data_IF_563362609106
#
_entry.id   IF_563362609106
#
_cell.length_a   1.000
_cell.length_b   1.000
_cell.length_c   1.000
_cell.angle_alpha   90.00
_cell.angle_beta   90.00
_cell.angle_gamma   90.00
#
_symmetry.space_group_name_H-M   'P 1'
#
loop_
_entity.id
_entity.type
_entity.pdbx_description
1 polymer ?
#
# COMPACT_ATOMS: atom_id res chain seq x y z
N UNK A 1 -5.76 -28.36 6.20
CA UNK A 1 -6.43 -26.25 6.51
C UNK A 1 -5.88 -25.95 5.66
N UNK A 2 -3.98 -25.95 5.08
CA UNK A 2 -3.55 -24.82 4.61
C UNK A 2 -3.86 -25.54 2.99
N UNK A 3 -4.40 -26.48 2.37
CA UNK A 3 -5.05 -26.97 1.02
C UNK A 3 -6.33 -26.42 1.03
N UNK A 4 -7.11 -25.68 1.71
CA UNK A 4 -8.26 -25.01 1.32
C UNK A 4 -8.14 -23.57 1.57
N UNK A 5 -6.91 -22.92 2.22
CA UNK A 5 -7.40 -21.57 1.97
C UNK A 5 -6.37 -21.32 0.45
N UNK A 6 -5.61 -21.91 0.38
CA UNK A 6 -4.91 -21.88 -1.04
C UNK A 6 -5.97 -22.01 -1.98
N UNK A 7 -6.53 -23.04 -2.14
CA UNK A 7 -8.04 -23.49 -3.20
C UNK A 7 -8.69 -22.02 -3.12
N UNK A 8 -9.27 -21.61 -1.53
CA UNK A 8 -10.38 -20.48 -2.02
C UNK A 8 -9.83 -18.99 -2.37
N UNK A 9 -8.45 -18.58 -2.08
CA UNK A 9 -7.83 -17.43 -2.72
C UNK A 9 -7.70 -17.83 -4.42
N UNK A 10 -7.30 -19.05 -4.96
CA UNK A 10 -7.17 -19.23 -6.19
C UNK A 10 -8.36 -18.91 -7.20
N UNK A 11 -9.79 -19.88 -6.15
CA UNK A 11 -11.10 -19.31 -6.60
C UNK A 11 -11.80 -18.41 -6.74
N UNK A 12 -10.89 -17.37 -5.69
CA UNK A 12 -11.45 -15.66 -5.72
C UNK A 12 -10.55 -14.85 -7.16
N UNK A 13 -9.44 -15.74 -7.01
CA UNK A 13 -8.60 -14.74 -8.13
C UNK A 13 -9.34 -15.07 -9.90
N UNK A 14 -9.60 -16.35 -9.96
CA UNK A 14 -10.47 -17.02 -11.05
C UNK A 14 -11.78 -16.49 -11.28
N UNK A 15 -12.50 -16.23 -10.21
CA UNK A 15 -13.68 -15.61 -11.06
C UNK A 15 -13.94 -14.00 -10.54
N UNK A 16 -12.82 -13.46 -10.80
CA UNK A 16 -12.46 -12.12 -11.83
C UNK A 16 -12.19 -12.48 -12.82
N UNK A 17 -11.89 -13.58 -13.32
CA UNK A 17 -11.22 -13.64 -14.72
C UNK A 17 -12.56 -14.13 -15.54
N UNK A 18 -13.97 -14.55 -15.25
CA UNK A 18 -14.58 -15.23 -15.80
C UNK A 18 -16.02 -14.09 -16.48
N UNK A 19 -15.89 -12.57 -16.11
CA UNK A 19 -17.01 -11.56 -16.31
C UNK A 19 -16.46 -11.12 -17.94
N UNK A 20 -15.52 -11.37 -18.07
CA UNK A 20 -15.00 -10.57 -20.07
C UNK A 20 -15.21 -11.99 -21.21
N UNK A 21 -16.49 -12.96 -20.91
CA UNK A 21 -16.90 -13.41 -22.34
C UNK A 21 -18.48 -12.86 -21.58
N UNK A 22 -19.46 -12.22 -22.66
CA UNK A 22 -20.18 -11.96 -23.89
C UNK A 22 -21.07 -10.66 -23.70
N UNK A 23 -20.60 -10.12 -25.00
CA UNK A 23 -21.38 -9.31 -25.56
C UNK A 23 -20.37 -8.70 -26.63
N UNK A 24 -21.00 -8.92 -27.74
CA UNK A 24 -20.12 -8.34 -29.17
C UNK A 24 -21.61 -6.97 -29.12
N UNK A 25 -20.40 -6.45 -29.16
CA UNK A 25 -20.57 -4.88 -29.28
C UNK A 25 -19.54 -4.04 -29.79
N UNK A 26 -19.47 -3.62 -30.63
CA UNK A 26 -18.38 -2.67 -31.58
C UNK A 26 -18.03 -1.68 -29.79
N UNK A 27 -17.67 -2.31 -28.98
CA UNK A 27 -17.06 -1.45 -27.51
C UNK A 27 -15.73 -1.44 -28.38
N UNK A 28 -15.58 0.45 -28.34
CA UNK A 28 -14.14 0.75 -28.84
C UNK A 28 -12.66 0.56 -27.62
N UNK A 29 -12.20 -1.10 -28.12
CA UNK A 29 -11.55 -1.37 -27.14
C UNK A 29 -10.05 -0.78 -26.80
N UNK A 30 -9.80 0.68 -27.47
CA UNK A 30 -9.08 1.44 -27.10
C UNK A 30 -8.90 2.04 -25.46
N UNK A 31 -10.05 2.32 -24.87
CA UNK A 31 -10.67 3.03 -24.04
C UNK A 31 -10.64 2.32 -23.00
N UNK A 32 -10.53 0.87 -23.18
CA UNK A 32 -10.05 0.07 -21.93
C UNK A 32 -8.99 -0.62 -21.89
N UNK A 33 -7.84 -0.16 -22.46
CA UNK A 33 -6.61 -1.10 -22.52
C UNK A 33 -6.14 -0.72 -20.72
N UNK A 34 -5.42 -2.05 -20.69
CA UNK A 34 -4.84 -1.28 -19.06
C UNK A 34 -3.10 -1.40 -20.35
N UNK A 35 -2.51 -0.54 -19.56
CA UNK A 35 -0.82 -0.66 -19.60
C UNK A 35 0.08 -1.47 -18.65
N UNK A 36 1.16 -1.86 -19.19
CA UNK A 36 1.72 -2.64 -18.57
C UNK A 36 2.25 -1.57 -17.60
N UNK A 37 3.06 -1.93 -16.22
CA UNK A 37 4.09 -0.48 -15.65
C UNK A 37 4.95 -0.95 -14.64
N UNK A 38 6.28 -0.64 -14.81
CA UNK A 38 7.33 -1.07 -13.98
C UNK A 38 7.33 -0.06 -12.98
N UNK A 39 7.55 -0.27 -11.63
CA UNK A 39 7.95 0.77 -10.56
C UNK A 39 9.39 0.71 -9.88
N UNK A 40 10.02 1.36 -9.81
CA UNK A 40 11.38 0.98 -8.94
C UNK A 40 11.33 1.98 -7.84
N UNK A 41 11.48 2.08 -6.87
CA UNK A 41 11.17 3.34 -5.62
C UNK A 41 12.36 2.35 -4.76
N UNK A 42 13.15 3.46 -4.10
CA UNK A 42 14.30 3.55 -2.71
C UNK A 42 13.75 4.51 -1.68
N UNK A 43 13.45 3.93 -0.58
CA UNK A 43 12.95 4.41 0.84
C UNK A 43 14.06 4.46 2.50
N UNK A 44 13.29 5.50 2.88
CA UNK A 44 13.79 5.23 4.34
C UNK A 44 13.24 4.61 5.04
N UNK A 45 12.85 3.55 5.90
CA UNK A 45 12.30 3.07 7.16
C UNK A 45 12.67 3.09 8.43
N UNK A 46 11.81 3.75 9.19
CA UNK A 46 12.01 3.96 10.47
C UNK A 46 10.87 2.44 11.03
N UNK A 47 11.47 1.36 11.82
CA UNK A 47 10.89 0.41 12.79
C UNK A 47 10.44 0.71 13.98
N UNK A 48 9.20 -0.39 14.60
CA UNK A 48 8.56 -0.06 15.80
C UNK A 48 7.88 -0.72 15.77
N UNK A 49 7.97 -1.22 17.31
CA UNK A 49 7.26 -2.17 18.05
C UNK A 49 6.37 -1.59 19.27
N UNK A 50 5.63 -2.14 19.39
CA UNK A 50 4.71 -1.63 20.38
C UNK A 50 5.04 -0.21 20.44
N UNK A 51 4.78 0.63 19.63
CA UNK A 51 4.97 2.32 19.82
C UNK A 51 6.68 2.65 20.23
N UNK A 52 7.38 1.57 20.39
CA UNK A 52 8.68 2.13 21.08
C UNK A 52 9.67 2.17 19.78
N UNK A 53 10.41 3.41 19.45
CA UNK A 53 10.44 3.50 18.11
C UNK A 53 12.48 2.80 17.92
N UNK A 54 12.68 2.64 19.40
CA UNK A 54 14.62 2.23 19.63
C UNK A 54 15.00 0.71 19.55
N UNK A 55 14.00 -0.26 19.33
CA UNK A 55 14.18 -1.77 19.12
C UNK A 55 14.88 -1.85 17.92
N UNK A 56 14.31 -1.77 16.54
CA UNK A 56 15.35 -1.99 15.29
C UNK A 56 15.68 -0.60 14.84
N UNK A 57 16.75 -1.15 14.10
CA UNK A 57 17.64 0.05 13.70
C UNK A 57 17.01 0.61 12.26
N UNK A 58 17.00 1.38 11.77
CA UNK A 58 16.43 2.32 10.65
C UNK A 58 16.94 1.51 9.08
N UNK A 59 15.80 1.12 8.34
CA UNK A 59 16.07 0.48 7.18
C UNK A 59 16.09 1.67 5.80
N UNK A 60 17.19 1.26 5.20
CA UNK A 60 16.86 1.49 3.55
C UNK A 60 16.01 0.07 2.94
N UNK A 61 15.09 1.09 2.24
CA UNK A 61 14.00 -0.13 1.22
C UNK A 61 14.49 0.14 0.44
N UNK A 62 14.57 -1.16 -0.69
CA UNK A 62 14.51 -1.08 -2.19
C UNK A 62 12.95 -1.92 -2.44
N UNK A 63 12.41 -1.57 -3.32
CA UNK A 63 10.83 -1.80 -4.11
C UNK A 63 10.54 -2.01 -5.17
N UNK A 64 10.24 -3.07 -5.87
CA UNK A 64 9.88 -2.91 -7.47
C UNK A 64 8.20 -3.45 -6.97
N UNK A 65 7.57 -2.54 -8.20
CA UNK A 65 5.86 -3.02 -8.32
C UNK A 65 6.08 -3.21 -9.56
N UNK A 66 5.07 -4.63 -9.95
CA UNK A 66 4.63 -4.91 -11.67
C UNK A 66 3.20 -4.96 -11.41
N UNK A 67 2.71 -3.97 -12.71
CA UNK A 67 1.51 -3.97 -12.42
C UNK A 67 0.79 -3.70 -13.86
N UNK A 68 -0.27 -2.63 -13.45
CA UNK A 68 -0.93 -2.50 -14.97
C UNK A 68 -2.30 -1.85 -14.90
N UNK A 69 -1.44 -0.56 -14.88
CA UNK A 69 -2.52 0.89 -14.99
C UNK A 69 -3.21 1.00 -15.88
N UNK A 70 -4.19 1.62 -15.57
CA UNK A 70 -5.81 2.44 -16.00
C UNK A 70 -5.84 3.85 -15.84
N UNK A 71 -5.80 4.88 -16.86
CA UNK A 71 -5.79 6.17 -16.66
C UNK A 71 -7.03 6.27 -17.75
N UNK A 72 -8.32 7.09 -17.20
CA UNK A 72 -9.31 7.44 -18.35
C UNK A 72 -9.35 8.83 -17.80
N UNK A 73 -10.57 9.72 -18.95
CA UNK A 73 -10.66 11.23 -18.52
C UNK A 73 -11.97 10.44 -17.58
N UNK A 74 -12.45 11.74 -16.59
CA UNK A 74 -13.33 11.28 -15.23
C UNK A 74 -14.41 12.19 -16.05
N UNK A 75 -15.49 11.56 -15.97
CA UNK A 75 -16.74 11.96 -15.88
C UNK A 75 -16.92 13.43 -15.51
N UNK A 76 -16.33 13.71 -14.71
CA UNK A 76 -16.40 15.18 -14.01
C UNK A 76 -15.38 16.29 -14.97
N UNK A 77 -14.88 15.76 -15.48
CA UNK A 77 -14.19 17.20 -16.23
C UNK A 77 -13.19 16.21 -17.44
N UNK A 78 -13.04 17.39 -18.05
CA UNK A 78 -12.16 16.75 -19.64
C UNK A 78 -10.70 16.49 -19.12
N UNK A 79 -10.30 17.51 -17.89
CA UNK A 79 -8.89 17.56 -17.35
C UNK A 79 -8.54 16.87 -16.42
N UNK A 80 -9.82 16.06 -15.87
CA UNK A 80 -9.44 15.39 -14.86
C UNK A 80 -9.36 14.17 -14.98
N UNK A 81 -8.38 13.13 -14.70
CA UNK A 81 -7.88 11.47 -14.88
C UNK A 81 -8.29 10.96 -13.80
N UNK A 82 -9.14 9.50 -13.74
CA UNK A 82 -9.60 8.44 -12.79
C UNK A 82 -8.10 8.01 -13.19
N UNK A 83 -7.06 7.33 -11.80
CA UNK A 83 -6.34 6.70 -11.92
C UNK A 83 -6.54 5.30 -11.33
N UNK A 84 -5.81 4.35 -11.89
CA UNK A 84 -6.17 3.00 -11.03
C UNK A 84 -4.46 2.49 -11.78
N UNK A 85 -3.80 1.65 -10.51
CA UNK A 85 -2.90 0.54 -11.20
C UNK A 85 -3.13 -0.55 -9.83
N UNK A 86 -3.07 -1.96 -10.14
CA UNK A 86 -3.50 -3.18 -9.55
C UNK A 86 -1.77 -3.78 -9.70
N UNK A 87 -0.77 -4.18 -8.73
CA UNK A 87 0.32 -4.68 -8.49
C UNK A 87 0.41 -6.01 -7.81
N UNK A 88 1.61 -6.38 -8.70
CA UNK A 88 2.56 -7.04 -7.48
C UNK A 88 3.63 -6.02 -6.71
N UNK A 89 3.99 -6.59 -6.02
CA UNK A 89 5.46 -6.05 -5.49
C UNK A 89 6.18 -7.25 -4.56
N UNK A 90 7.65 -6.83 -5.03
CA UNK A 90 8.80 -7.54 -3.97
C UNK A 90 9.64 -5.86 -3.45
N UNK A 91 10.05 -6.57 -2.44
CA UNK A 91 10.79 -5.19 -1.45
C UNK A 91 11.67 -5.78 -0.48
N UNK A 92 13.26 -5.80 -0.13
CA UNK A 92 13.75 -5.52 0.46
C UNK A 92 14.12 -4.49 1.90
N UNK A 93 13.92 -4.50 2.84
CA UNK A 93 14.17 -3.82 3.94
C UNK A 93 15.59 -3.57 4.67
N UNK A 94 16.77 -3.30 4.49
CA UNK A 94 17.68 -3.83 5.69
C UNK A 94 18.18 -2.54 6.06
N UNK A 95 19.29 -2.66 7.59
CA UNK A 95 19.68 -1.46 8.04
C UNK A 95 20.88 -1.66 7.24
N UNK A 96 21.39 -2.14 6.86
CA UNK A 96 22.64 -2.24 5.83
C UNK A 96 22.26 -0.89 4.65
N UNK A 97 21.20 -1.15 4.35
CA UNK A 97 21.00 -0.49 3.10
C UNK A 97 20.79 1.43 3.14
N UNK A 98 20.64 1.51 4.95
CA UNK A 98 20.47 2.54 5.64
C UNK A 98 21.81 3.62 5.63
N UNK A 99 21.94 4.62 4.69
CA UNK A 99 23.15 5.28 4.36
C UNK A 99 23.63 6.41 5.43
N UNK A 100 23.04 6.15 6.67
CA UNK A 100 23.30 6.98 7.94
C UNK A 100 24.24 6.47 8.60
N UNK A 101 25.64 6.67 9.12
CA UNK A 101 26.35 5.74 10.25
C UNK A 101 26.33 6.10 11.22
N UNK A 102 25.27 6.72 12.14
CA UNK A 102 24.52 6.66 13.32
C UNK A 102 23.47 6.29 13.17
N UNK A 103 23.12 4.79 13.68
CA UNK A 103 21.46 4.33 12.97
C UNK A 103 21.62 3.27 14.60
N UNK A 104 21.30 3.54 15.60
CA UNK A 104 21.01 2.85 16.63
C UNK A 104 19.74 1.72 16.75
N UNK A 105 19.95 0.90 17.02
CA UNK A 105 18.90 -0.14 17.77
C UNK A 105 19.50 -1.63 16.72
N UNK A 106 18.60 -2.63 16.76
CA UNK A 106 19.09 -3.73 15.96
C UNK A 106 19.31 -4.15 14.45
N UNK A 107 20.17 -4.71 14.35
CA UNK A 107 20.20 -5.10 13.03
C UNK A 107 19.40 -5.81 12.11
N UNK A 108 18.36 -5.23 11.36
CA UNK A 108 17.53 -5.75 10.37
C UNK A 108 17.60 -5.94 9.01
N UNK A 109 17.20 -7.36 8.74
CA UNK A 109 16.71 -7.41 7.19
C UNK A 109 15.40 -8.11 7.21
N UNK A 110 14.61 -7.48 6.32
CA UNK A 110 12.95 -7.97 5.88
C UNK A 110 12.64 -8.03 4.39
N UNK A 111 12.59 -9.06 4.03
CA UNK A 111 11.91 -9.37 2.69
C UNK A 111 10.36 -9.29 2.83
N UNK A 112 9.55 -8.41 2.05
CA UNK A 112 8.69 -8.76 2.06
C UNK A 112 7.87 -8.85 0.46
N UNK A 113 6.65 -9.31 0.04
CA UNK A 113 6.13 -9.22 -1.24
C UNK A 113 4.44 -9.46 -0.98
N UNK A 114 3.82 -9.13 -2.48
CA UNK A 114 2.45 -8.57 -1.73
C UNK A 114 2.17 -8.10 -2.91
N UNK A 115 0.72 -8.29 -2.96
CA UNK A 115 -0.66 -7.83 -3.57
C UNK A 115 -1.00 -6.42 -3.36
N UNK A 116 -1.56 -4.93 -4.50
CA UNK A 116 -1.95 -4.08 -3.78
C UNK A 116 -2.59 -3.13 -5.10
N UNK A 117 -3.04 -1.97 -4.74
CA UNK A 117 -4.08 -1.52 -5.79
C UNK A 117 -3.49 0.13 -5.26
N UNK A 118 -3.82 0.86 -6.45
CA UNK A 118 -3.74 2.56 -6.04
C UNK A 118 -4.51 3.06 -7.00
N UNK A 119 -4.84 3.67 -6.37
CA UNK A 119 -6.44 4.69 -7.08
C UNK A 119 -6.53 6.39 -6.48
N UNK A 120 -6.59 7.24 -7.54
CA UNK A 120 -6.64 8.42 -7.15
C UNK A 120 -7.15 9.38 -8.53
N UNK A 121 -7.73 10.33 -8.42
CA UNK A 121 -7.98 11.73 -9.64
C UNK A 121 -7.16 12.36 -9.82
N UNK A 122 -6.79 12.67 -10.38
CA UNK A 122 -5.60 13.98 -10.80
C UNK A 122 -6.17 14.92 -11.72
N UNK A 123 -5.33 16.25 -12.28
CA UNK A 123 -5.26 17.19 -13.02
C UNK A 123 -4.49 17.01 -14.12
N UNK A 124 -4.70 16.77 -15.43
CA UNK A 124 -3.96 16.98 -16.34
C UNK A 124 -4.27 18.56 -16.97
N UNK A 125 -2.26 18.77 -17.49
CA UNK A 125 -2.53 19.99 -18.00
C UNK A 125 -1.03 20.11 -18.93
N UNK A 126 -1.69 20.08 -20.56
CA UNK A 126 -0.79 19.80 -21.63
C UNK A 126 -0.48 18.48 -21.50
N UNK A 127 1.17 17.46 -21.45
CA UNK A 127 1.56 16.73 -21.62
C UNK A 127 2.21 16.09 -19.97
N UNK A 128 1.61 17.16 -19.50
CA UNK A 128 2.09 16.91 -17.75
C UNK A 128 0.81 16.57 -16.95
N UNK A 129 0.74 15.68 -16.34
CA UNK A 129 -0.13 15.25 -15.25
C UNK A 129 0.03 14.97 -13.40
N UNK A 130 -0.58 15.50 -12.63
CA UNK A 130 -0.47 15.70 -11.06
C UNK A 130 -1.67 14.49 -11.13
N UNK A 131 -1.17 13.48 -10.33
CA UNK A 131 -2.06 12.28 -9.65
C UNK A 131 -1.71 11.63 -8.53
N UNK A 132 -2.60 12.57 -7.44
CA UNK A 132 -2.89 12.25 -6.35
C UNK A 132 -3.27 10.88 -6.16
N UNK A 133 -2.53 9.73 -5.09
CA UNK A 133 -3.63 8.35 -4.77
C UNK A 133 -2.93 8.44 -3.42
N UNK A 134 -4.30 7.05 -3.22
CA UNK A 134 -4.29 6.59 -2.11
C UNK A 134 -3.92 5.11 -2.61
N UNK A 135 -3.25 4.38 -2.32
CA UNK A 135 -2.61 2.68 -2.08
C UNK A 135 -2.81 1.75 -0.84
N UNK A 136 -3.06 1.15 -1.37
CA UNK A 136 -3.76 -0.42 -0.04
C UNK A 136 -2.92 -1.67 -0.39
N UNK A 137 -2.33 -2.31 0.23
CA UNK A 137 -1.80 -3.73 -0.26
C UNK A 137 -1.52 -4.67 0.95
N UNK A 138 -1.69 -5.94 0.73
CA UNK A 138 -1.92 -6.90 1.75
C UNK A 138 -0.12 -7.41 1.28
N UNK A 139 0.72 -7.41 2.36
CA UNK A 139 1.92 -8.24 2.95
C UNK A 139 2.18 -9.36 3.11
N UNK A 140 3.14 -10.24 2.65
CA UNK A 140 3.73 -11.78 3.60
C UNK A 140 4.85 -10.57 3.85
N UNK A 141 5.62 -11.07 5.21
CA UNK A 141 6.81 -9.89 5.26
C UNK A 141 7.50 -11.02 6.41
N UNK A 142 8.86 -11.19 6.34
CA UNK A 142 9.82 -12.24 7.07
C UNK A 142 10.77 -10.99 7.47
N UNK A 143 11.06 -10.64 8.70
CA UNK A 143 12.18 -10.02 9.73
C UNK A 143 13.12 -11.49 9.59
N UNK A 144 14.24 -10.70 10.16
CA UNK A 144 15.46 -11.17 10.26
C UNK A 144 16.16 -10.13 11.18
N UNK A 145 16.81 -10.50 12.36
CA UNK A 145 17.74 -9.16 13.06
C UNK A 145 18.81 -10.14 14.14
N UNK A 146 19.50 -9.06 14.06
CA UNK A 146 20.74 -9.76 14.73
C UNK A 146 20.55 -9.54 16.48
N UNK A 147 20.40 -11.21 16.72
CA UNK A 147 20.22 -11.28 18.39
C UNK A 147 21.58 -10.74 19.60
N UNK A 148 22.96 -10.83 18.72
CA UNK A 148 23.69 -10.83 19.44
C UNK A 148 23.96 -9.62 20.52
N UNK A 149 23.22 -8.54 20.87
CA UNK A 149 23.46 -7.76 21.32
C UNK A 149 21.55 -7.16 22.13
N UNK A 150 20.62 -8.30 21.62
CA UNK A 150 19.78 -7.63 21.64
C UNK A 150 19.18 -8.44 23.30
N UNK A 151 18.34 -7.15 24.37
CA UNK A 151 18.24 -7.96 25.57
C UNK A 151 17.18 -8.91 25.81
N UNK A 152 16.53 -9.67 26.61
CA UNK A 152 15.39 -10.90 26.61
C UNK A 152 14.12 -10.66 26.29
N UNK A 153 13.81 -8.95 26.52
CA UNK A 153 12.66 -8.33 26.62
C UNK A 153 12.46 -7.84 25.21
N UNK A 154 13.70 -7.66 24.30
CA UNK A 154 13.65 -7.21 22.92
C UNK A 154 13.72 -8.78 21.84
N UNK A 155 14.25 -9.80 22.40
CA UNK A 155 13.64 -11.12 21.93
C UNK A 155 12.23 -11.40 21.97
N UNK A 156 12.03 -11.71 23.12
CA UNK A 156 10.72 -11.78 23.44
C UNK A 156 9.51 -10.89 23.09
N UNK A 157 9.55 -9.85 22.22
CA UNK A 157 8.93 -8.90 22.27
C UNK A 157 8.60 -9.16 20.02
N UNK A 158 9.99 -9.48 19.54
CA UNK A 158 9.88 -10.11 18.48
C UNK A 158 9.90 -11.72 18.04
N UNK A 159 10.60 -12.63 18.93
CA UNK A 159 9.99 -14.01 18.83
C UNK A 159 8.56 -14.27 17.43
N UNK A 160 7.79 -13.42 17.57
CA UNK A 160 6.50 -13.85 17.04
C UNK A 160 7.10 -13.41 15.23
N UNK A 161 7.94 -12.89 15.00
CA UNK A 161 7.99 -12.10 13.64
C UNK A 161 9.48 -12.60 13.35
N UNK A 162 10.54 -13.58 14.43
CA UNK A 162 11.91 -13.36 13.71
C UNK A 162 11.46 -15.53 12.70
N UNK A 163 12.27 -15.04 11.42
CA UNK A 163 12.80 -16.42 10.13
C UNK A 163 10.85 -16.52 10.01
N UNK A 164 9.81 -15.85 10.23
CA UNK A 164 8.70 -16.59 9.31
C UNK A 164 8.19 -15.40 8.57
N UNK A 165 7.18 -15.98 7.34
CA UNK A 165 6.49 -14.87 6.37
C UNK A 165 5.19 -14.74 7.36
N UNK A 166 5.17 -13.42 7.54
CA UNK A 166 3.74 -13.24 8.86
C UNK A 166 2.76 -11.95 7.59
N UNK A 167 1.90 -11.92 7.78
CA UNK A 167 0.71 -11.21 7.01
C UNK A 167 0.67 -10.05 7.78
N UNK A 168 1.00 -9.17 6.81
CA UNK A 168 0.27 -7.72 7.32
C UNK A 168 -0.38 -6.58 6.00
N UNK A 169 -0.74 -5.62 6.12
CA UNK A 169 -1.27 -4.54 5.53
C UNK A 169 -0.78 -3.39 5.18
N UNK A 170 -0.40 -2.88 4.11
CA UNK A 170 0.12 -1.35 4.19
C UNK A 170 -0.88 -0.56 3.67
N UNK A 171 -1.06 1.03 4.06
CA UNK A 171 -1.72 2.27 3.47
C UNK A 171 -0.47 3.03 2.81
N UNK A 172 -0.62 3.40 1.68
CA UNK A 172 0.32 4.48 0.74
C UNK A 172 -0.08 5.39 0.30
N UNK A 173 -0.28 7.01 0.46
CA UNK A 173 -0.23 8.51 0.00
C UNK A 173 0.79 8.67 -0.71
N UNK A 174 0.60 8.75 -2.10
CA UNK A 174 1.54 9.29 -2.56
C UNK A 174 0.84 10.72 -3.89
N UNK A 175 1.87 10.85 -4.54
CA UNK A 175 1.77 11.93 -5.76
C UNK A 175 2.20 11.41 -7.21
N UNK A 176 1.71 11.12 -7.97
CA UNK A 176 2.66 10.57 -9.52
C UNK A 176 2.51 12.16 -10.21
N UNK A 177 3.48 12.52 -9.92
CA UNK A 177 4.08 13.66 -11.74
C UNK A 177 4.43 13.03 -12.58
N UNK A 178 3.46 12.91 -13.86
CA UNK A 178 3.57 12.04 -14.92
C UNK A 178 4.49 13.00 -15.81
N UNK A 179 5.48 13.33 -15.74
CA UNK A 179 6.29 13.72 -17.25
C UNK A 179 6.06 13.74 -18.80
N UNK A 180 5.79 12.47 -18.52
CA UNK A 180 5.99 11.97 -20.45
C UNK A 180 4.21 10.62 -20.06
N UNK A 181 3.30 10.29 -21.21
CA UNK A 181 2.94 9.14 -21.35
C UNK A 181 3.07 7.89 -20.60
N UNK A 182 4.75 7.48 -21.06
CA UNK A 182 5.36 6.39 -20.56
C UNK A 182 6.29 6.64 -19.26
N UNK A 183 6.55 7.57 -18.39
CA UNK A 183 7.30 7.82 -17.75
C UNK A 183 6.90 9.17 -16.56
N UNK A 184 6.82 8.37 -15.40
CA UNK A 184 6.67 9.56 -14.14
C UNK A 184 7.05 9.17 -13.00
N UNK A 185 7.81 10.41 -11.74
CA UNK A 185 8.44 9.79 -10.49
C UNK A 185 7.35 10.16 -9.31
N UNK A 186 7.35 9.82 -8.17
CA UNK A 186 6.00 9.28 -7.55
C UNK A 186 6.90 9.38 -6.10
N UNK A 187 7.11 10.56 -5.13
CA UNK A 187 7.15 10.86 -3.89
C UNK A 187 6.25 10.35 -3.27
N UNK A 188 6.30 9.67 -2.40
CA UNK A 188 5.44 8.45 -1.33
C UNK A 188 5.64 8.59 0.20
N UNK A 189 4.50 7.81 0.71
CA UNK A 189 4.55 7.67 2.17
C UNK A 189 3.85 6.71 2.20
N UNK A 190 4.64 5.71 3.41
CA UNK A 190 3.56 4.08 3.17
C UNK A 190 3.60 4.11 5.07
N UNK A 191 2.81 3.58 5.34
CA UNK A 191 2.77 2.98 6.53
C UNK A 191 2.28 1.28 6.21
N UNK A 192 3.34 0.79 7.30
CA UNK A 192 2.91 -0.86 6.89
C UNK A 192 2.46 -1.43 8.40
N UNK A 193 1.85 -2.38 8.48
CA UNK A 193 1.13 -3.25 9.75
C UNK A 193 1.57 -4.38 9.25
N UNK A 194 2.98 -5.92 10.41
CA UNK A 194 3.28 -6.49 10.49
C UNK A 194 2.24 -7.20 11.52
N UNK A 195 1.39 -8.91 10.90
CA UNK A 195 0.70 -9.16 12.38
C UNK A 195 1.30 -10.14 13.17
N UNK A 196 1.76 -10.45 14.11
CA UNK A 196 2.67 -11.38 14.85
C UNK A 196 1.89 -12.84 14.81
N UNK A 197 0.38 -12.85 14.54
CA UNK A 197 -0.71 -13.96 14.19
C UNK A 197 -1.62 -13.08 13.32
N UNK A 198 -1.98 -14.70 13.28
CA UNK A 198 -3.53 -14.48 12.28
C UNK A 198 -4.90 -14.81 12.94
N UNK A 199 -5.62 -13.53 13.49
CA UNK A 199 -6.85 -13.59 13.98
C UNK A 199 -8.08 -13.49 12.84
N UNK A 200 -8.09 -14.18 12.32
CA UNK A 200 -9.11 -13.86 11.16
C UNK A 200 -10.20 -13.23 11.07
N UNK A 201 -11.14 -13.57 12.26
CA UNK A 201 -12.14 -13.34 12.82
C UNK A 201 -11.97 -11.34 12.73
N UNK A 202 -11.45 -11.29 13.80
CA UNK A 202 -11.10 -10.30 13.97
C UNK A 202 -10.61 -8.89 13.28
N UNK A 203 -9.82 -9.98 12.16
CA UNK A 203 -8.76 -8.82 11.22
C UNK A 203 -9.92 -8.44 10.02
N UNK A 204 -10.85 -9.66 9.63
CA UNK A 204 -12.13 -9.54 8.89
C UNK A 204 -12.60 -8.31 9.33
N UNK A 205 -13.49 -8.22 10.26
CA UNK A 205 -14.42 -7.27 10.87
C UNK A 205 -13.38 -5.94 10.79
N UNK A 206 -12.83 -5.66 11.83
CA UNK A 206 -11.58 -4.27 11.76
C UNK A 206 -11.99 -3.90 9.98
N UNK A 207 -11.40 -4.52 8.90
CA UNK A 207 -11.00 -4.22 7.36
C UNK A 207 -12.42 -4.17 6.92
N UNK A 208 -13.71 -4.71 7.55
CA UNK A 208 -15.23 -3.84 7.27
C UNK A 208 -15.12 -2.54 7.85
N UNK A 209 -14.82 -2.21 8.81
CA UNK A 209 -14.53 -1.04 9.47
C UNK A 209 -14.16 0.37 8.61
N UNK A 210 -12.99 0.21 8.02
CA UNK A 210 -12.08 0.44 7.65
C UNK A 210 -12.81 0.95 6.26
N UNK A 211 -12.85 -0.48 5.48
CA UNK A 211 -13.50 -0.29 4.17
C UNK A 211 -14.73 0.97 4.21
N UNK A 212 -15.90 0.62 4.78
CA UNK A 212 -17.16 1.36 5.29
C UNK A 212 -16.61 2.60 5.34
N UNK A 213 -15.92 3.31 6.10
CA UNK A 213 -15.28 4.71 6.16
C UNK A 213 -15.00 5.16 4.70
N UNK A 214 -14.04 4.74 3.90
CA UNK A 214 -13.90 4.61 2.83
C UNK A 214 -14.70 4.97 1.78
N UNK A 215 -15.99 4.15 1.80
CA UNK A 215 -16.77 4.02 0.58
C UNK A 215 -17.60 5.24 1.17
N UNK A 216 -17.55 5.79 2.16
CA UNK A 216 -18.49 7.32 2.99
C UNK A 216 -17.94 8.51 2.16
N UNK A 217 -16.02 8.16 2.82
CA UNK A 217 -15.37 9.32 1.87
C UNK A 217 -15.56 9.33 0.42
N UNK A 218 -15.41 8.11 -0.50
CA UNK A 218 -15.25 7.97 -1.61
C UNK A 218 -17.28 8.80 -2.49
N UNK A 219 -18.36 8.50 -1.20
CA UNK A 219 -19.67 9.09 -1.41
C UNK A 219 -19.73 10.65 -1.34
N UNK A 220 -19.38 10.93 -0.38
CA UNK A 220 -18.84 12.60 -0.12
C UNK A 220 -17.95 13.45 -1.22
N UNK A 221 -16.50 12.84 -1.51
CA UNK A 221 -15.88 13.36 -2.63
C UNK A 221 -16.57 13.35 -3.55
N UNK A 222 -17.06 11.98 -4.01
CA UNK A 222 -18.04 12.29 -5.60
C UNK A 222 -19.31 13.88 -5.80
N UNK A 223 -19.54 13.75 -4.97
CA UNK A 223 -20.65 14.67 -4.70
C UNK A 223 -19.60 16.09 -4.92
N UNK A 224 -18.63 16.55 -3.98
CA UNK A 224 -17.53 17.87 -4.69
C UNK A 224 -16.95 17.57 -5.61
N UNK A 225 -16.74 16.61 -6.15
CA UNK A 225 -16.18 16.47 -7.52
C UNK A 225 -17.34 17.11 -8.45
N UNK A 226 -18.79 16.55 -8.68
CA UNK A 226 -19.76 17.36 -9.47
C UNK A 226 -19.95 18.54 -9.94
N UNK A 227 -19.50 19.46 -8.67
CA UNK A 227 -19.31 20.78 -8.55
C UNK A 227 -18.58 21.44 -8.94
N UNK A 228 -17.54 20.91 -8.41
CA UNK A 228 -15.59 21.22 -8.44
C UNK A 228 -14.62 20.29 -8.32
N UNK A 229 -14.63 19.62 -9.89
CA UNK A 229 -13.48 18.46 -9.97
C UNK A 229 -12.06 18.81 -9.56
N UNK A 230 -11.76 19.45 -9.70
CA UNK A 230 -10.46 19.90 -9.73
C UNK A 230 -10.22 19.90 -8.18
N UNK A 231 -10.97 20.63 -7.12
CA UNK A 231 -10.95 20.60 -5.82
C UNK A 231 -11.07 19.40 -5.15
N UNK A 232 -12.23 19.18 -5.57
CA UNK A 232 -13.08 17.23 -5.51
C UNK A 232 -11.60 16.31 -5.16
N UNK A 233 -10.93 16.57 -6.51
CA UNK A 233 -9.89 15.30 -7.09
C UNK A 233 -8.51 15.25 -5.20
N UNK A 234 -8.16 17.15 -5.12
CA UNK A 234 -7.56 17.38 -3.92
C UNK A 234 -8.07 16.55 -2.50
N UNK A 235 -9.54 17.13 -2.33
CA UNK A 235 -10.02 16.63 -1.18
C UNK A 235 -10.69 15.05 -1.33
N UNK A 236 -10.25 14.28 -2.38
CA UNK A 236 -10.56 12.82 -1.98
C UNK A 236 -9.13 12.36 -1.79
N UNK A 237 -7.98 13.11 -2.24
CA UNK A 237 -6.32 12.27 -1.53
C UNK A 237 -6.28 12.68 -0.12
N UNK A 238 -6.98 14.06 0.39
CA UNK A 238 -6.42 14.48 1.55
C UNK A 238 -7.20 13.84 2.39
N UNK A 239 -8.91 13.48 2.16
CA UNK A 239 -9.51 12.88 3.08
C UNK A 239 -9.22 11.19 3.32
N UNK A 240 -9.19 10.48 2.24
CA UNK A 240 -9.07 8.80 2.28
C UNK A 240 -7.96 8.71 2.98
N UNK A 241 -6.13 9.62 2.50
CA UNK A 241 -5.20 9.07 3.42
C UNK A 241 -4.84 9.50 4.47
N UNK A 242 -5.82 10.62 5.34
CA UNK A 242 -6.09 11.10 6.72
C UNK A 242 -6.86 9.56 7.06
N UNK A 243 -8.06 9.78 6.85
CA UNK A 243 -8.63 8.83 7.66
C UNK A 243 -7.51 7.30 7.72
N UNK A 244 -6.78 6.65 6.40
CA UNK A 244 -6.19 5.74 6.39
C UNK A 244 -5.43 5.69 7.62
N UNK A 245 -4.85 6.83 7.75
CA UNK A 245 -3.69 7.26 8.86
C UNK A 245 -4.11 6.87 9.99
N UNK A 246 -5.13 7.90 10.12
CA UNK A 246 -5.76 7.71 11.26
C UNK A 246 -6.04 6.57 11.84
N UNK A 247 -6.82 5.36 10.86
CA UNK A 247 -7.44 4.24 11.39
C UNK A 247 -5.88 3.45 11.23
N UNK A 248 -4.89 3.64 10.84
CA UNK A 248 -3.52 2.75 11.20
C UNK A 248 -2.78 3.21 12.98
N UNK A 249 -3.23 4.72 13.51
CA UNK A 249 -2.97 5.46 14.14
C UNK A 249 -4.02 4.79 15.50
N UNK A 250 -4.94 4.29 14.94
CA UNK A 250 -5.91 3.17 16.40
C UNK A 250 -5.43 2.27 16.05
N UNK A 251 -4.70 1.50 15.32
CA UNK A 251 -4.20 -0.40 15.28
C UNK A 251 -2.82 -0.08 15.77
N UNK A 252 -2.15 0.75 16.16
CA UNK A 252 -0.98 0.99 16.43
C UNK A 252 -0.61 0.00 17.62
N UNK A 253 -1.32 -0.23 18.55
CA UNK A 253 -1.21 -1.09 20.01
C UNK A 253 -2.26 -2.13 19.87
N UNK A 254 -2.67 -2.00 18.83
CA UNK A 254 -4.20 -3.04 18.87
C UNK A 254 -4.57 -3.68 17.05
N UNK A 255 -3.57 -4.73 16.85
CA UNK A 255 -3.92 -5.44 15.03
C UNK A 255 -5.09 -4.82 14.52
N UNK A 256 -6.23 -5.08 15.56
CA UNK A 256 -7.04 -5.33 14.80
C UNK A 256 -8.63 -4.61 15.65
N UNK A 257 -7.86 -3.38 15.82
CA UNK A 257 -9.00 -1.92 16.43
C UNK A 257 -10.32 -2.14 15.33
N UNK A 258 -10.91 -2.45 16.56
CA UNK A 258 -11.57 -1.61 17.70
C UNK A 258 -11.40 -3.25 18.74
N UNK A 259 -11.36 -4.25 17.86
CA UNK A 259 -11.69 -5.75 18.95
C UNK A 259 -9.54 -5.66 19.65
N UNK A 260 -9.94 -6.71 20.94
CA UNK A 260 -8.53 -6.40 21.51
C UNK A 260 -7.78 -7.22 20.58
N UNK A 261 -6.20 -7.08 20.78
CA UNK A 261 -4.88 -7.82 20.21
C UNK A 261 -4.12 -7.41 20.56
N UNK A 262 -3.37 -8.09 20.08
CA UNK A 262 -1.40 -7.56 20.02
C UNK A 262 -1.40 -7.13 19.37
N UNK A 263 -0.49 -5.58 19.62
CA UNK A 263 0.52 -4.72 18.32
C UNK A 263 1.29 -5.45 17.51
N UNK A 264 0.73 -4.77 16.36
CA UNK A 264 1.93 -5.39 15.10
C UNK A 264 2.99 -4.45 15.32
N UNK A 265 4.17 -5.35 14.16
CA UNK A 265 5.29 -4.57 14.09
C UNK A 265 4.73 -3.43 13.04
N UNK A 266 5.36 -2.44 12.86
CA UNK A 266 5.14 -2.07 12.49
C UNK A 266 6.32 -0.86 11.77
N UNK A 267 6.39 -0.21 10.63
CA UNK A 267 6.99 0.91 9.45
C UNK A 267 6.43 1.57 9.00
N UNK A 268 7.53 2.23 9.31
CA UNK A 268 6.95 3.87 8.33
C UNK A 268 7.85 3.70 7.27
N UNK A 269 7.58 4.14 6.27
CA UNK A 269 8.59 4.33 4.69
C UNK A 269 8.24 5.61 3.99
N UNK A 270 9.38 6.81 3.95
CA UNK A 270 9.34 7.54 2.93
C UNK A 270 10.02 7.09 1.65
N UNK A 271 9.53 7.31 0.67
CA UNK A 271 10.00 6.64 -0.47
C UNK A 271 9.91 7.61 -1.70
N UNK A 272 10.79 7.43 -2.36
CA UNK A 272 11.24 8.27 -3.89
C UNK A 272 10.99 7.13 -5.41
N UNK A 273 9.55 6.93 -5.60
CA UNK A 273 9.71 5.95 -7.11
C UNK A 273 9.83 6.38 -8.67
N UNK A 274 9.93 5.63 -9.45
CA UNK A 274 9.91 6.01 -10.94
C UNK A 274 9.14 4.62 -11.73
N UNK A 275 8.24 4.97 -12.39
CA UNK A 275 7.65 4.57 -13.28
C UNK A 275 7.71 4.19 -14.54
N UNK A 276 7.84 3.40 -15.26
CA UNK A 276 7.69 2.99 -16.54
C UNK A 276 5.95 2.54 -17.01
N UNK A 277 5.51 2.88 -17.93
CA UNK A 277 4.39 2.86 -18.64
C UNK A 277 4.14 2.65 -20.11
N UNK A 278 3.70 0.87 -20.63
CA UNK A 278 4.15 0.65 -21.97
C UNK A 278 2.89 0.32 -22.27
#
# INVERSE_FOLDING_TARGET
MIRLIVTFTFLFLLSNLSFAQNKSSSIDFKKYLRKPSIEISYGLSGLSINGNDNNLANAGMIEMKLGFTKQNISKYGKNIINYRNNYLFLRNASSDNYSRSDNPGLSNDMWSFGVGDKKGYGVKTGNFSILPYSSNSFAWTQLTYDQTFATPDEIQALADFDGSFRFGTSTEAGINFQITQGFSIQPKYEISDVYPRSLFGKQLMSSVIEYSGLFLIDGFTRQIMKNTPVAGSFVNFVLRNAYEYGFYQLRKNQMNWPFTSVAPLRYNTFKLGMTFTF
#
